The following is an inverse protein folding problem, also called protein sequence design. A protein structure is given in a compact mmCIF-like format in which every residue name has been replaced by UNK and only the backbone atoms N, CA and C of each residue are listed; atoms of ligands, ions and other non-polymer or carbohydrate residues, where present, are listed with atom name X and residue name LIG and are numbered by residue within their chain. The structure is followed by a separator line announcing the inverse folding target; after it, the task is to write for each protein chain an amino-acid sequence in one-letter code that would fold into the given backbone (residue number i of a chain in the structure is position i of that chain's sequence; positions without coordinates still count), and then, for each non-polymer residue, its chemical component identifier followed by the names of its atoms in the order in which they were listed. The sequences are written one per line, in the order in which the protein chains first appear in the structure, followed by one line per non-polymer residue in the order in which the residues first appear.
data_IF_684400620554
#
_entry.id   IF_684400620554
#
_cell.length_a   1.000
_cell.length_b   1.000
_cell.length_c   1.000
_cell.angle_alpha   90.00
_cell.angle_beta   90.00
_cell.angle_gamma   90.00
#
_symmetry.space_group_name_H-M   'P 1'
#
loop_
_entity.id
_entity.type
_entity.pdbx_description
1 polymer ?
#
# COMPACT_ATOMS: atom_id res chain seq x y z
N UNK A 1 2.77 -25.76 -1.79
CA UNK A 1 3.64 -25.38 -0.33
C UNK A 1 3.96 -23.90 -0.48
N UNK A 2 3.06 -23.36 0.74
CA UNK A 2 3.67 -21.99 1.00
C UNK A 2 5.26 -21.73 1.08
N UNK A 3 6.26 -21.55 0.08
CA UNK A 3 7.37 -21.24 0.65
C UNK A 3 7.66 -19.72 1.61
N UNK A 4 8.54 -19.92 2.41
CA UNK A 4 8.66 -18.60 2.99
C UNK A 4 9.15 -18.23 2.52
N UNK A 5 8.77 -16.61 2.46
CA UNK A 5 9.11 -15.33 2.15
C UNK A 5 10.50 -15.00 3.28
N UNK A 6 11.55 -15.50 2.04
CA UNK A 6 12.87 -14.70 2.72
C UNK A 6 13.16 -12.93 2.66
N UNK A 7 12.64 -12.66 1.19
CA UNK A 7 13.37 -11.20 0.55
C UNK A 7 11.50 -10.52 0.53
N UNK A 8 11.38 -8.89 0.25
CA UNK A 8 10.76 -8.53 -0.06
C UNK A 8 10.14 -8.85 -1.09
N UNK A 9 11.01 -9.30 -2.63
CA UNK A 9 10.44 -9.18 -4.09
C UNK A 9 9.72 -10.74 -4.12
N UNK A 10 9.83 -11.46 -3.00
CA UNK A 10 8.97 -12.97 -3.09
C UNK A 10 7.36 -12.80 -3.16
N UNK A 11 7.01 -11.42 -2.24
CA UNK A 11 5.59 -10.97 -2.40
C UNK A 11 5.53 -9.89 -3.43
N UNK A 12 3.91 -10.78 -3.77
CA UNK A 12 3.35 -10.59 -4.97
C UNK A 12 2.24 -10.10 -5.01
N UNK A 13 1.79 -8.90 -5.61
CA UNK A 13 0.42 -8.05 -5.66
C UNK A 13 -0.22 -7.88 -6.99
N UNK A 14 -0.70 -9.37 -7.59
CA UNK A 14 -1.21 -10.20 -9.04
C UNK A 14 0.05 -9.69 -9.94
N UNK A 15 0.59 -10.72 -9.39
CA UNK A 15 2.28 -10.99 -10.15
C UNK A 15 3.30 -10.00 -9.77
N UNK A 16 2.69 -8.86 -9.45
CA UNK A 16 3.78 -7.55 -9.57
C UNK A 16 4.75 -7.98 -8.06
N UNK A 17 5.87 -7.37 -8.23
CA UNK A 17 6.99 -7.37 -7.25
C UNK A 17 7.98 -5.93 -7.06
N UNK A 18 8.10 -5.84 -6.22
CA UNK A 18 9.34 -4.95 -6.03
C UNK A 18 10.18 -5.41 -6.83
N UNK A 19 10.73 -4.43 -7.44
CA UNK A 19 11.95 -4.32 -8.63
C UNK A 19 11.62 -4.32 -9.89
N UNK A 20 10.59 -4.88 -9.88
CA UNK A 20 9.83 -5.20 -11.68
C UNK A 20 9.79 -3.64 -11.98
N UNK A 21 9.77 -3.94 -13.67
CA UNK A 21 9.15 -3.08 -14.56
C UNK A 21 7.64 -3.00 -14.59
N UNK A 22 7.12 -1.82 -14.07
CA UNK A 22 5.28 -1.79 -13.92
C UNK A 22 4.97 -1.67 -15.59
N UNK A 23 5.88 -1.32 -16.42
CA UNK A 23 5.55 -2.14 -17.74
C UNK A 23 5.65 -3.23 -18.52
N UNK A 24 5.62 -4.33 -17.45
CA UNK A 24 5.37 -5.92 -17.73
C UNK A 24 4.47 -6.14 -17.39
N UNK A 25 3.44 -5.02 -16.72
CA UNK A 25 1.97 -5.49 -16.28
C UNK A 25 1.27 -4.30 -16.70
N UNK A 26 1.40 -3.26 -17.30
CA UNK A 26 0.78 -2.02 -17.64
C UNK A 26 1.18 -1.12 -18.70
N UNK A 27 0.69 -1.06 -20.27
CA UNK A 27 1.02 0.06 -20.78
C UNK A 27 1.54 1.13 -20.68
N UNK A 28 2.34 2.12 -20.70
CA UNK A 28 3.00 3.08 -21.03
C UNK A 28 2.07 4.05 -20.63
N UNK A 29 1.25 4.10 -21.76
CA UNK A 29 -0.22 4.86 -21.65
C UNK A 29 -0.78 5.38 -20.44
N UNK A 30 -1.19 3.57 -19.73
CA UNK A 30 -1.92 3.65 -18.46
C UNK A 30 -1.12 3.92 -17.39
N UNK A 31 -0.08 4.11 -17.51
CA UNK A 31 0.89 4.34 -15.83
C UNK A 31 0.40 6.25 -16.15
N UNK A 32 0.75 6.43 -17.19
CA UNK A 32 0.90 8.44 -17.56
C UNK A 32 -0.56 8.68 -17.33
N UNK A 33 -1.70 7.83 -17.77
CA UNK A 33 -3.06 8.57 -17.68
C UNK A 33 -2.92 8.27 -16.06
N UNK A 34 -2.94 7.54 -15.67
CA UNK A 34 -3.39 7.60 -13.57
C UNK A 34 -2.33 7.73 -12.76
N UNK A 35 -1.30 8.52 -13.56
CA UNK A 35 0.43 8.81 -13.05
C UNK A 35 -0.22 10.17 -11.85
N UNK A 36 0.08 10.02 -10.64
CA UNK A 36 0.26 11.50 -9.82
C UNK A 36 1.19 11.69 -8.99
N UNK A 37 1.78 13.14 -8.47
CA UNK A 37 3.12 13.40 -7.66
C UNK A 37 2.20 13.66 -6.23
N UNK A 38 0.77 13.23 -6.47
CA UNK A 38 0.16 13.67 -4.88
C UNK A 38 0.45 14.89 -4.40
N UNK A 39 0.71 14.09 -3.08
CA UNK A 39 0.59 15.92 -1.89
C UNK A 39 1.97 15.84 -1.49
N UNK A 40 3.14 15.10 -2.18
CA UNK A 40 4.12 15.10 -1.88
C UNK A 40 5.10 16.13 -2.16
N UNK A 41 6.05 17.16 -1.21
CA UNK A 41 6.39 18.31 -1.53
C UNK A 41 7.69 17.72 -2.65
N UNK A 42 8.66 17.04 -1.72
CA UNK A 42 9.31 15.90 -2.38
C UNK A 42 9.18 15.13 -4.06
N UNK A 43 9.60 15.45 -5.29
CA UNK A 43 9.12 15.02 -6.61
C UNK A 43 9.85 13.86 -7.10
N UNK A 44 10.93 12.98 -5.61
CA UNK A 44 11.95 11.59 -6.15
C UNK A 44 11.03 10.43 -6.56
N UNK A 45 9.91 10.60 -5.97
CA UNK A 45 8.45 9.70 -6.48
C UNK A 45 7.60 9.96 -7.30
N UNK A 46 6.79 9.21 -7.69
CA UNK A 46 5.51 9.42 -8.47
C UNK A 46 4.67 8.16 -8.00
N UNK A 47 3.42 8.10 -8.15
CA UNK A 47 2.59 7.43 -8.53
C UNK A 47 1.83 6.69 -9.29
N UNK A 48 1.25 5.45 -9.85
CA UNK A 48 0.47 5.26 -10.81
C UNK A 48 -0.84 4.94 -9.54
N UNK A 49 -1.70 5.06 -9.93
CA UNK A 49 -3.21 4.37 -9.32
C UNK A 49 -4.06 3.68 -10.43
N UNK A 50 -3.87 2.92 -10.64
CA UNK A 50 -4.70 2.29 -11.88
C UNK A 50 -6.14 1.46 -11.55
N UNK A 51 -7.43 1.75 -12.10
CA UNK A 51 -8.26 1.08 -11.62
C UNK A 51 -8.60 -0.70 -11.80
N UNK A 52 -8.19 -1.41 -10.96
CA UNK A 52 -8.34 -2.60 -11.13
C UNK A 52 -9.16 -3.99 -10.52
N UNK A 53 -10.41 -4.83 -11.43
CA UNK A 53 -11.45 -5.42 -10.86
C UNK A 53 -11.17 -6.95 -11.27
N UNK A 54 -10.11 -7.47 -10.55
CA UNK A 54 -9.92 -8.92 -10.68
C UNK A 54 -9.33 -8.90 -9.13
N UNK A 55 -9.49 -10.69 -8.90
CA UNK A 55 -9.22 -10.79 -7.81
C UNK A 55 -9.30 -10.10 -6.58
N UNK A 56 -10.77 -9.07 -6.33
CA UNK A 56 -11.41 -8.62 -5.06
C UNK A 56 -10.68 -7.06 -5.22
N UNK A 57 -9.52 -6.86 -5.78
CA UNK A 57 -8.76 -5.56 -5.55
C UNK A 57 -10.20 -4.50 -6.08
N UNK A 58 -9.86 -3.40 -6.08
CA UNK A 58 -10.20 -2.21 -6.64
C UNK A 58 -9.23 -1.27 -7.36
N UNK A 59 -8.38 -1.20 -7.06
CA UNK A 59 -7.15 -0.66 -7.69
C UNK A 59 -6.22 -1.49 -7.14
N UNK A 60 -4.72 -1.10 -8.13
CA UNK A 60 -3.45 -1.64 -7.93
C UNK A 60 -2.23 0.04 -8.05
N UNK A 61 -1.89 0.16 -6.78
CA UNK A 61 -1.00 1.77 -6.68
C UNK A 61 0.51 1.01 -6.84
N UNK A 62 1.34 1.80 -7.51
CA UNK A 62 2.56 1.53 -7.04
C UNK A 62 3.06 2.65 -7.23
N UNK A 63 4.27 3.06 -6.97
CA UNK A 63 5.35 3.86 -6.76
C UNK A 63 6.58 3.76 -7.76
N UNK A 64 7.21 4.66 -8.51
CA UNK A 64 8.43 4.82 -9.03
C UNK A 64 9.02 6.00 -9.43
N UNK A 65 10.51 6.17 -9.21
CA UNK A 65 11.51 7.49 -9.16
C UNK A 65 10.81 8.34 -10.64
N UNK A 66 10.76 8.78 -10.13
CA UNK A 66 10.51 10.79 -11.53
C UNK A 66 11.49 10.46 -11.90
N UNK A 67 11.21 10.55 -13.55
CA UNK A 67 12.34 10.08 -14.68
C UNK A 67 12.94 9.20 -14.66
N UNK A 68 11.91 7.82 -13.90
CA UNK A 68 12.67 6.35 -14.73
C UNK A 68 11.86 5.97 -15.76
N UNK A 69 12.57 5.58 -16.37
CA UNK A 69 11.76 4.97 -17.82
C UNK A 69 11.18 3.70 -18.11
N UNK A 70 12.15 3.12 -17.20
CA UNK A 70 11.88 1.23 -16.89
C UNK A 70 10.48 1.27 -15.50
N UNK A 71 10.16 2.55 -15.23
CA UNK A 71 9.13 2.78 -14.12
C UNK A 71 9.14 1.21 -13.00
N UNK A 72 10.39 1.16 -12.41
CA UNK A 72 10.97 -0.07 -11.68
C UNK A 72 9.88 0.79 -10.08
N UNK A 73 9.52 -0.27 -9.66
CA UNK A 73 8.64 -0.77 -9.08
C UNK A 73 9.55 -0.63 -7.57
N UNK A 74 8.94 0.03 -6.57
CA UNK A 74 9.59 0.21 -5.18
C UNK A 74 8.38 0.27 -3.93
N UNK A 75 7.73 0.94 -4.32
CA UNK A 75 6.33 0.23 -3.45
C UNK A 75 5.13 0.31 -4.30
N UNK A 76 4.19 -0.76 -3.96
CA UNK A 76 3.32 -1.58 -4.62
C UNK A 76 1.93 -1.75 -3.80
N UNK A 77 0.32 -1.58 -3.90
CA UNK A 77 -0.20 -1.85 -3.35
C UNK A 77 -1.37 -2.32 -3.82
N UNK A 78 -2.31 -3.58 -3.15
CA UNK A 78 -3.83 -3.31 -3.68
C UNK A 78 -4.85 -2.71 -2.52
N UNK A 79 -5.63 -2.47 -3.41
CA UNK A 79 -6.68 -1.57 -2.60
C UNK A 79 -8.53 -1.88 -3.08
N UNK A 80 -8.91 -2.59 -1.78
CA UNK A 80 -10.27 -3.03 -2.13
C UNK A 80 -11.23 -2.09 -1.27
N UNK A 81 -12.54 -1.16 -1.53
CA UNK A 81 -13.26 -0.62 -0.91
C UNK A 81 -14.18 -1.29 -0.47
N UNK A 82 -14.48 -0.44 0.84
CA UNK A 82 -15.93 -0.93 1.82
C UNK A 82 -16.41 0.30 1.64
N UNK A 83 -16.96 0.54 0.94
CA UNK A 83 -18.23 1.52 1.29
C UNK A 83 -19.00 1.74 2.27
N UNK A 84 -18.97 3.13 3.39
CA UNK A 84 -19.78 2.96 5.03
C UNK A 84 -19.36 0.99 5.51
N UNK A 85 -19.06 0.69 5.06
CA UNK A 85 -18.76 -0.59 5.77
C UNK A 85 -16.90 -0.95 6.42
N UNK A 86 -16.95 -0.01 7.28
CA UNK A 86 -15.50 -0.56 8.42
C UNK A 86 -15.37 -1.91 9.12
N UNK A 87 -16.52 -2.66 9.09
CA UNK A 87 -16.69 -3.77 10.06
C UNK A 87 -16.08 -4.65 8.84
N UNK A 88 -16.72 -5.04 8.13
CA UNK A 88 -16.58 -5.75 6.76
C UNK A 88 -14.70 -5.77 5.96
N UNK A 89 -13.98 -4.42 6.42
CA UNK A 89 -13.10 -4.28 5.98
C UNK A 89 -12.15 -4.71 7.49
N UNK A 90 -12.19 -4.86 8.15
CA UNK A 90 -11.72 -5.46 8.96
C UNK A 90 -11.58 -6.89 9.53
N UNK A 91 -12.91 -7.33 8.79
CA UNK A 91 -13.03 -9.02 8.80
C UNK A 91 -11.91 -9.57 7.62
N UNK A 92 -11.96 -8.53 6.55
CA UNK A 92 -11.14 -8.95 5.18
C UNK A 92 -9.70 -8.62 5.83
N UNK A 93 -9.45 -8.02 6.40
CA UNK A 93 -8.14 -7.57 6.97
C UNK A 93 -7.20 -8.71 7.93
N UNK A 94 -8.53 -8.91 9.12
CA UNK A 94 -7.89 -10.44 9.53
C UNK A 94 -7.81 -11.57 8.67
N UNK A 95 -8.80 -11.79 7.56
CA UNK A 95 -8.47 -13.33 6.69
C UNK A 95 -7.40 -13.15 6.21
N UNK A 96 -6.71 -12.16 5.59
CA UNK A 96 -5.41 -11.78 4.61
C UNK A 96 -4.54 -12.04 5.94
N UNK A 97 -4.43 -11.01 7.03
CA UNK A 97 -3.73 -11.09 8.16
C UNK A 97 -3.19 -12.65 8.16
N UNK A 98 -3.96 -13.61 8.82
CA UNK A 98 -3.81 -14.78 8.85
C UNK A 98 -2.80 -15.89 8.15
N UNK A 99 -3.46 -15.63 6.95
CA UNK A 99 -3.20 -15.98 5.70
C UNK A 99 -1.36 -15.93 5.50
N UNK A 100 -0.95 -14.27 5.65
CA UNK A 100 0.30 -13.74 4.77
C UNK A 100 1.38 -13.94 6.31
N UNK A 101 0.81 -13.60 7.71
CA UNK A 101 1.64 -14.29 8.61
C UNK A 101 2.52 -15.64 9.03
N UNK A 102 1.74 -16.18 8.11
CA UNK A 102 2.03 -18.04 7.83
C UNK A 102 3.31 -17.55 6.90
N UNK A 103 3.20 -16.88 6.07
CA UNK A 103 4.39 -16.27 4.95
C UNK A 103 5.68 -16.10 6.04
N UNK A 104 5.53 -14.89 6.72
CA UNK A 104 6.08 -13.85 7.39
C UNK A 104 7.07 -14.15 8.42
N UNK A 105 7.16 -15.00 8.81
CA UNK A 105 7.85 -16.11 9.90
C UNK A 105 8.68 -15.29 10.90
N UNK A 106 9.75 -14.84 9.82
CA UNK A 106 10.96 -14.24 10.26
C UNK A 106 10.80 -12.27 10.25
N UNK A 107 9.66 -11.99 9.91
CA UNK A 107 9.52 -10.32 9.82
C UNK A 107 8.70 -10.13 11.42
N UNK A 108 9.17 -8.99 12.01
CA UNK A 108 8.75 -8.13 12.88
C UNK A 108 7.60 -7.96 13.04
N UNK A 109 6.08 -8.38 13.42
CA UNK A 109 4.88 -7.88 13.32
C UNK A 109 4.71 -6.76 14.75
N UNK A 110 4.44 -5.47 14.14
CA UNK A 110 3.54 -4.79 15.20
C UNK A 110 2.49 -4.30 14.69
N UNK A 111 1.62 -3.57 15.37
CA UNK A 111 0.34 -3.02 15.75
C UNK A 111 0.09 -1.70 15.89
N UNK A 112 -0.56 -0.98 14.63
CA UNK A 112 -0.62 0.05 15.05
C UNK A 112 -2.18 0.52 14.77
N UNK A 113 -2.64 1.31 16.35
CA UNK A 113 -4.02 1.83 15.79
C UNK A 113 -3.93 3.05 16.17
N UNK A 114 -4.84 3.93 15.25
CA UNK A 114 -5.29 5.17 15.33
C UNK A 114 -6.51 5.72 15.25
N UNK A 115 -7.16 6.75 16.15
CA UNK A 115 -8.73 6.89 16.69
C UNK A 115 -8.50 7.95 15.76
N UNK A 116 -9.55 8.88 14.83
CA UNK A 116 -9.56 10.05 14.75
C UNK A 116 -10.41 11.09 16.09
N UNK A 117 -9.41 12.41 15.84
CA UNK A 117 -9.76 13.33 17.02
C UNK A 117 -10.71 13.47 16.27
N UNK A 118 -12.23 13.60 17.08
CA UNK A 118 -13.48 14.06 17.28
C UNK A 118 -13.58 15.69 16.92
N UNK A 119 -12.46 16.51 17.43
CA UNK A 119 -12.31 18.29 17.47
C UNK A 119 -11.44 18.90 16.33
N UNK A 120 -10.90 17.55 15.33
CA UNK A 120 -10.17 17.71 14.35
C UNK A 120 -10.91 18.94 13.46
N UNK A 121 -10.60 20.11 13.02
CA UNK A 121 -11.59 20.57 12.14
C UNK A 121 -11.48 20.21 10.09
N UNK A 122 -10.10 19.21 10.09
CA UNK A 122 -9.85 19.11 8.80
C UNK A 122 -10.39 17.79 8.70
N UNK A 123 -11.39 17.05 9.80
CA UNK A 123 -11.41 15.54 9.54
C UNK A 123 -10.63 14.89 9.45
N UNK A 124 -10.87 13.60 9.76
CA UNK A 124 -9.79 12.12 10.50
C UNK A 124 -10.34 11.02 9.97
N UNK A 125 -9.43 10.10 10.27
CA UNK A 125 -9.33 8.62 9.79
C UNK A 125 -9.16 7.93 11.34
N UNK A 126 -9.92 6.46 11.32
CA UNK A 126 -9.48 5.62 11.85
C UNK A 126 -8.56 4.79 11.09
N UNK A 127 -7.35 4.22 11.81
CA UNK A 127 -6.64 3.19 10.97
C UNK A 127 -6.41 2.17 12.23
N UNK A 128 -6.57 1.01 11.38
CA UNK A 128 -5.73 0.06 12.28
C UNK A 128 -5.35 -0.75 11.34
N UNK A 129 -3.66 -1.26 11.61
CA UNK A 129 -2.82 -1.72 10.79
C UNK A 129 -1.99 -2.87 11.17
N UNK A 130 -1.21 -3.79 10.77
CA UNK A 130 -0.66 -4.37 10.44
C UNK A 130 0.44 -4.55 10.10
N UNK A 131 1.98 -4.38 10.50
CA UNK A 131 2.80 -3.64 9.83
C UNK A 131 4.20 -4.92 10.19
N UNK A 132 4.38 -5.38 9.42
CA UNK A 132 5.57 -6.48 8.61
C UNK A 132 6.57 -5.86 8.43
N UNK A 133 7.72 -6.17 9.37
CA UNK A 133 9.13 -5.30 9.13
C UNK A 133 10.33 -6.53 8.93
N UNK A 134 11.48 -6.81 7.71
CA UNK A 134 12.31 -7.66 7.79
C UNK A 134 13.43 -7.05 8.32
N UNK A 135 14.69 -7.52 8.02
CA UNK A 135 15.91 -6.98 9.02
C UNK A 135 16.12 -6.30 7.89
N UNK A 136 16.00 -6.19 6.57
CA UNK A 136 16.46 -4.88 5.34
C UNK A 136 15.60 -3.98 5.86
N UNK A 137 14.46 -3.62 6.81
CA UNK A 137 13.85 -2.81 6.77
C UNK A 137 12.99 -2.37 5.67
N UNK A 138 12.32 -3.37 4.96
CA UNK A 138 11.25 -3.61 3.58
C UNK A 138 10.02 -4.01 4.62
N UNK A 139 8.96 -3.19 4.45
CA UNK A 139 7.40 -3.68 4.88
C UNK A 139 6.54 -4.17 4.02
N UNK A 140 6.05 -5.09 4.93
CA UNK A 140 4.49 -5.63 4.38
C UNK A 140 3.69 -4.71 5.38
N UNK A 141 2.37 -3.88 4.97
CA UNK A 141 1.15 -3.74 5.88
C UNK A 141 0.19 -3.95 5.16
N UNK A 142 -1.05 -4.32 6.66
CA UNK A 142 -2.21 -4.31 5.89
C UNK A 142 -2.90 -3.50 6.54
N UNK A 143 -3.73 -2.24 5.83
CA UNK A 143 -4.02 -1.08 6.99
C UNK A 143 -5.51 -1.15 6.46
N UNK A 144 -6.83 -0.95 7.12
CA UNK A 144 -8.30 -0.68 7.02
C UNK A 144 -8.21 0.78 7.61
N UNK A 145 -8.98 1.54 6.57
CA UNK A 145 -8.86 3.03 6.97
C UNK A 145 -10.45 3.61 6.96
N UNK A 146 -11.00 3.56 8.26
CA UNK A 146 -12.80 4.49 7.97
C UNK A 146 -12.16 6.21 8.03
N UNK A 147 -12.99 6.46 7.12
CA UNK A 147 -12.89 8.37 6.38
C UNK A 147 -13.88 8.51 7.25
N UNK A 148 -13.52 9.96 7.94
CA UNK A 148 -14.81 11.11 8.12
C UNK A 148 -15.74 11.07 6.89
N UNK A 149 -17.01 11.38 7.31
CA UNK A 149 -17.75 11.62 6.13
C UNK A 149 -17.30 12.91 5.70
N UNK A 150 -16.63 13.76 6.11
CA UNK A 150 -16.31 15.25 5.80
C UNK A 150 -15.07 15.35 4.66
N UNK A 151 -14.29 13.85 4.89
CA UNK A 151 -13.26 13.78 3.69
C UNK A 151 -13.93 13.30 2.76
N UNK A 152 -15.03 13.13 2.35
CA UNK A 152 -15.78 12.19 0.94
C UNK A 152 -14.43 11.50 0.57
N UNK A 153 -13.89 10.39 1.19
CA UNK A 153 -12.77 9.57 0.63
C UNK A 153 -13.81 8.01 1.28
N UNK A 154 -13.47 6.98 0.62
CA UNK A 154 -14.02 5.76 0.33
C UNK A 154 -13.31 5.07 1.48
N UNK A 155 -14.01 4.14 2.66
CA UNK A 155 -13.25 3.05 3.47
C UNK A 155 -12.68 2.39 2.46
N UNK A 156 -11.24 2.14 3.30
CA UNK A 156 -10.56 1.00 2.13
C UNK A 156 -10.16 -0.03 3.13
N UNK A 157 -9.65 -1.06 2.85
CA UNK A 157 -8.47 -2.43 3.39
C UNK A 157 -6.97 -1.52 1.90
N UNK A 158 -6.11 -1.68 2.38
CA UNK A 158 -4.84 -1.75 1.74
C UNK A 158 -3.73 -2.58 2.29
N UNK A 159 -3.46 -3.70 1.30
CA UNK A 159 -2.28 -4.62 1.37
C UNK A 159 -0.96 -3.39 0.94
N UNK A 160 -0.29 -3.09 1.46
CA UNK A 160 1.25 -2.82 0.58
C UNK A 160 2.64 -3.64 0.64
N UNK A 161 3.29 -3.79 0.16
CA UNK A 161 4.79 -4.14 0.15
C UNK A 161 5.72 -2.61 -0.45
N UNK A 162 6.44 -2.24 0.45
CA UNK A 162 6.86 -1.18 0.66
C UNK A 162 8.91 -1.39 0.36
N UNK A 163 9.34 -1.22 -0.26
CA UNK A 163 11.02 -1.10 0.06
C UNK A 163 11.44 -0.22 0.64
N UNK A 164 12.75 -0.64 1.39
CA UNK A 164 13.26 0.06 2.31
C UNK A 164 13.31 1.62 1.96
N UNK A 165 14.03 1.51 0.62
CA UNK A 165 14.35 3.19 -0.03
C UNK A 165 12.91 3.96 -0.42
N UNK A 166 12.00 3.08 -0.51
CA UNK A 166 10.29 3.98 -0.54
C UNK A 166 10.36 4.89 0.96
N UNK A 167 10.54 3.31 1.97
CA UNK A 167 10.19 3.95 3.38
C UNK A 167 10.98 4.67 3.72
N UNK A 168 11.78 5.02 3.91
CA UNK A 168 12.89 6.38 4.23
C UNK A 168 12.29 7.46 3.23
N UNK A 169 12.10 7.67 2.16
CA UNK A 169 11.89 8.92 1.41
C UNK A 169 10.45 9.32 1.90
N UNK A 170 9.41 7.91 2.07
CA UNK A 170 8.42 8.49 2.76
C UNK A 170 8.24 9.28 4.43
N UNK A 171 8.70 8.61 4.74
CA UNK A 171 8.75 9.06 6.22
C UNK A 171 9.69 10.43 6.21
N UNK A 172 10.81 10.64 5.98
CA UNK A 172 11.51 11.35 6.09
C UNK A 172 11.89 13.03 5.00
N UNK A 173 11.30 12.31 3.71
CA UNK A 173 11.39 13.65 2.76
C UNK A 173 10.20 13.83 2.34
N UNK A 174 9.14 12.86 1.65
CA UNK A 174 7.85 13.40 0.64
C UNK A 174 7.12 14.71 1.62
N UNK A 175 7.09 15.09 2.77
CA UNK A 175 6.32 16.04 2.92
C UNK A 175 7.11 17.37 3.68
N UNK A 176 8.49 16.63 3.35
CA UNK A 176 9.22 18.37 4.17
C UNK A 176 9.39 19.34 3.22
#
# INVERSE_FOLDING_TARGET
SLTKADDISDFQIEGMSIGDSALDYFSKSEIKKYSSRGNYKDKSFLYSSIPYKKNGYTKINFHYKNKDKSYKVYAISGVIYFKDNYKKCLIKQAEIEKEISLLLKSFTKKIHERKRNSNSKSGERDVYAYHYLNDNNDQIRIACTDWSKKMKYIDHLRLDVLSKEFREWINNKAFK
#
